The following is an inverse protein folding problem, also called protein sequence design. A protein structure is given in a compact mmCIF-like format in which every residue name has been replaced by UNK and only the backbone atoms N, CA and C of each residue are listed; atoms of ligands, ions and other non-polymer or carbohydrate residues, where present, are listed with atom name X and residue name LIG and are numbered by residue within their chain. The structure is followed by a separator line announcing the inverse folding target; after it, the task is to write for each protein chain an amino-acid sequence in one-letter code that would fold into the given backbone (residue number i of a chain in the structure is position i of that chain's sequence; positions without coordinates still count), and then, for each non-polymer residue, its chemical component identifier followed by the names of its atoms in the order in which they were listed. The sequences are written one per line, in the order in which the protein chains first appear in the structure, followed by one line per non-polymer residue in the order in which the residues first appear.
data_IF_538642781259
#
_entry.id   IF_538642781259
#
_cell.length_a   1.000
_cell.length_b   1.000
_cell.length_c   1.000
_cell.angle_alpha   90.00
_cell.angle_beta   90.00
_cell.angle_gamma   90.00
#
_symmetry.space_group_name_H-M   'P 1'
#
loop_
_entity.id
_entity.type
_entity.pdbx_description
1 polymer ?
#
# COMPACT_ATOMS: atom_id res chain seq x y z
N UNK A 1 -17.06 -0.07 -0.41
CA UNK A 1 -16.55 0.81 -0.10
C UNK A 1 -14.73 0.64 -0.70
N UNK A 2 -14.89 2.42 -1.48
CA UNK A 2 -13.58 2.43 -2.14
C UNK A 2 -12.31 2.75 -1.56
N UNK A 3 -11.26 2.13 -2.29
CA UNK A 3 -10.14 2.18 -1.60
C UNK A 3 -10.07 3.40 -0.96
N UNK A 4 -10.12 4.74 -1.83
CA UNK A 4 -9.94 5.99 -1.36
C UNK A 4 -10.90 6.26 -0.08
N UNK A 5 -12.10 5.60 0.11
CA UNK A 5 -12.68 5.51 1.68
C UNK A 5 -12.02 5.04 2.70
N UNK A 6 -11.55 3.73 2.19
CA UNK A 6 -10.41 2.83 2.99
C UNK A 6 -9.47 3.81 3.75
N UNK A 7 -9.02 4.48 2.97
CA UNK A 7 -7.51 4.91 3.28
C UNK A 7 -7.70 6.77 4.14
N UNK A 8 -9.08 7.53 3.89
CA UNK A 8 -9.14 8.12 4.69
C UNK A 8 -9.98 8.00 5.92
N UNK A 9 -10.76 6.62 5.76
CA UNK A 9 -11.58 6.07 7.48
C UNK A 9 -10.43 5.46 8.09
N UNK A 10 -9.02 5.25 7.88
CA UNK A 10 -7.93 4.60 8.51
C UNK A 10 -6.83 5.56 8.86
N UNK A 11 -7.23 6.90 7.71
CA UNK A 11 -6.20 7.93 8.05
C UNK A 11 -6.91 8.94 9.40
N UNK A 12 -8.01 9.30 9.29
CA UNK A 12 -9.14 10.01 10.65
C UNK A 12 -9.09 8.90 11.66
N UNK A 13 -8.90 7.28 12.08
CA UNK A 13 -8.55 6.54 13.25
C UNK A 13 -7.33 6.65 13.83
N UNK A 14 -5.92 7.00 12.72
CA UNK A 14 -4.86 7.06 13.27
C UNK A 14 -4.07 8.18 13.33
N UNK A 15 -5.00 9.53 12.74
CA UNK A 15 -4.25 10.75 12.74
C UNK A 15 -5.51 11.78 13.63
N UNK A 16 -5.18 12.37 14.57
CA UNK A 16 -5.36 13.70 14.90
C UNK A 16 -6.55 14.93 14.52
N UNK A 17 -5.44 15.14 13.03
CA UNK A 17 -5.81 16.21 12.27
C UNK A 17 -6.86 15.84 11.07
N UNK A 18 -8.39 15.50 11.74
CA UNK A 18 -9.12 14.97 10.87
C UNK A 18 -9.52 16.02 10.05
N UNK A 19 -9.21 17.37 9.85
CA UNK A 19 -10.16 18.32 9.08
C UNK A 19 -9.27 18.48 7.98
N UNK A 20 -7.69 18.62 7.82
CA UNK A 20 -7.07 18.23 6.81
C UNK A 20 -7.08 16.90 5.96
N UNK A 21 -7.55 16.12 6.36
CA UNK A 21 -7.90 14.85 5.54
C UNK A 21 -9.16 14.35 4.81
N UNK A 22 -8.81 15.31 3.56
CA UNK A 22 -9.43 15.67 2.52
C UNK A 22 -9.73 14.38 1.51
N UNK A 23 -10.81 14.47 0.54
CA UNK A 23 -10.73 13.53 -0.66
C UNK A 23 -9.85 13.53 -1.74
N UNK A 24 -9.47 15.12 -1.59
CA UNK A 24 -8.01 15.26 -2.84
C UNK A 24 -7.02 15.01 -2.20
N UNK A 25 -6.35 15.13 -0.81
CA UNK A 25 -5.58 14.89 -0.83
C UNK A 25 -4.67 12.90 -0.71
N UNK A 26 -6.37 12.32 0.01
CA UNK A 26 -6.31 11.40 -0.23
C UNK A 26 -6.00 10.41 -1.68
N UNK A 27 -6.57 11.10 -2.84
CA UNK A 27 -6.71 10.86 -4.00
C UNK A 27 -4.79 11.28 -4.61
N UNK A 28 -4.42 12.13 -4.13
CA UNK A 28 -3.06 12.32 -4.66
C UNK A 28 -1.84 11.17 -4.17
N UNK A 29 -2.25 11.15 -2.59
CA UNK A 29 -1.22 10.30 -1.46
C UNK A 29 -1.44 8.83 -2.82
N UNK A 30 -2.59 8.53 -2.87
CA UNK A 30 -2.95 7.13 -3.89
C UNK A 30 -2.11 7.30 -4.90
N UNK A 31 -2.52 8.22 -5.94
CA UNK A 31 -1.88 8.41 -7.30
C UNK A 31 -0.36 8.16 -6.77
N UNK A 32 0.01 8.71 -6.16
CA UNK A 32 1.70 8.81 -5.63
C UNK A 32 2.01 7.39 -5.60
N UNK A 33 1.42 6.29 -4.76
CA UNK A 33 1.52 5.27 -4.34
C UNK A 33 1.41 4.01 -5.56
N UNK A 34 0.55 4.49 -6.41
CA UNK A 34 0.73 4.02 -7.56
C UNK A 34 1.63 3.81 -8.32
N UNK A 35 2.12 5.35 -8.61
CA UNK A 35 3.11 5.57 -9.33
C UNK A 35 4.36 4.94 -8.61
N UNK A 36 4.93 5.22 -7.62
CA UNK A 36 6.21 4.48 -6.93
C UNK A 36 6.38 3.20 -7.16
N UNK A 37 4.76 2.30 -7.23
CA UNK A 37 5.02 1.00 -7.50
C UNK A 37 4.46 0.71 -8.87
N UNK A 38 4.34 1.42 -9.71
CA UNK A 38 4.69 1.43 -11.47
C UNK A 38 3.18 1.17 -11.83
N UNK A 39 2.10 1.37 -11.04
CA UNK A 39 0.82 0.93 -11.15
C UNK A 39 0.56 -0.94 -11.61
N UNK A 40 1.84 -1.37 -10.40
CA UNK A 40 1.43 -2.87 -10.50
C UNK A 40 0.02 -3.08 -10.22
N UNK A 41 -0.34 -4.35 -10.33
CA UNK A 41 -1.93 -4.70 -9.83
C UNK A 41 -1.62 -5.29 -8.42
N UNK A 42 -0.87 -4.21 -7.47
CA UNK A 42 -1.05 -4.77 -5.91
C UNK A 42 -2.12 -4.71 -5.29
N UNK A 43 -1.90 -5.97 -3.83
CA UNK A 43 -3.11 -6.26 -2.93
C UNK A 43 -3.25 -4.77 -2.31
N UNK A 44 -4.51 -4.91 -2.05
CA UNK A 44 -4.92 -3.36 -1.63
C UNK A 44 -4.49 -2.75 -0.48
N UNK A 45 -3.79 -3.75 0.58
CA UNK A 45 -3.53 -3.39 1.90
C UNK A 45 -2.18 -2.74 1.92
N UNK A 46 -0.98 -3.30 1.04
CA UNK A 46 0.04 -3.01 0.54
C UNK A 46 0.11 -1.68 -0.32
N UNK A 47 -1.10 -1.34 -0.88
CA UNK A 47 -1.14 0.31 -1.73
C UNK A 47 -1.68 1.28 -0.36
N UNK A 48 -2.32 0.53 -0.03
CA UNK A 48 -2.88 1.37 1.61
C UNK A 48 -1.85 1.69 2.26
N UNK A 49 -0.79 0.74 2.83
CA UNK A 49 -0.11 1.33 3.21
C UNK A 49 1.26 2.02 2.89
N UNK A 50 1.76 2.11 1.93
CA UNK A 50 2.67 2.59 0.71
C UNK A 50 1.89 4.42 0.95
N UNK A 51 0.40 4.47 0.29
CA UNK A 51 -0.48 5.68 0.39
C UNK A 51 -0.97 6.51 1.48
N UNK A 52 -0.86 5.65 2.80
CA UNK A 52 -1.10 6.10 4.37
C UNK A 52 0.71 7.02 4.50
N UNK A 53 1.73 6.56 4.23
CA UNK A 53 2.83 6.87 3.92
C UNK A 53 3.04 8.20 3.70
N UNK A 54 2.26 8.57 2.34
CA UNK A 54 2.51 9.46 1.40
C UNK A 54 1.44 10.16 1.96
N UNK A 55 0.53 10.12 2.79
CA UNK A 55 -0.70 11.08 3.00
C UNK A 55 0.39 11.79 4.58
N UNK A 56 0.73 11.33 5.24
CA UNK A 56 1.65 11.41 6.32
C UNK A 56 2.50 12.51 6.02
N UNK A 57 3.07 12.63 4.84
CA UNK A 57 4.67 13.04 3.87
C UNK A 57 3.34 14.71 3.88
N UNK A 58 2.45 14.29 2.95
CA UNK A 58 1.39 15.65 2.42
C UNK A 58 0.91 16.48 3.84
N UNK A 59 0.57 15.72 4.41
CA UNK A 59 -0.15 16.47 5.49
C UNK A 59 1.30 17.68 6.44
N UNK A 60 2.28 17.06 6.16
CA UNK A 60 3.64 17.48 7.05
C UNK A 60 3.97 16.97 8.73
N UNK A 61 2.97 15.68 8.53
CA UNK A 61 3.15 15.00 9.73
C UNK A 61 4.65 13.74 9.87
N UNK A 62 5.41 14.16 10.89
CA UNK A 62 6.36 13.63 10.78
C UNK A 62 6.34 12.06 10.86
N UNK A 63 6.64 11.13 10.47
CA UNK A 63 6.37 9.69 10.14
C UNK A 63 6.97 9.47 11.34
N UNK A 64 6.74 8.19 12.01
CA UNK A 64 7.18 7.64 13.47
C UNK A 64 8.17 6.36 12.54
N UNK A 65 9.02 5.77 13.36
CA UNK A 65 9.81 4.27 13.19
C UNK A 65 8.95 3.35 12.62
N UNK A 66 8.12 2.86 12.97
CA UNK A 66 7.25 1.99 12.82
C UNK A 66 6.39 2.11 11.25
N UNK A 67 6.29 3.40 10.69
CA UNK A 67 5.75 3.90 9.85
C UNK A 67 6.63 3.19 8.13
N UNK A 68 7.86 4.06 8.77
CA UNK A 68 9.35 3.53 7.81
C UNK A 68 9.61 2.27 7.89
N UNK A 69 9.43 1.50 8.64
CA UNK A 69 9.37 0.04 8.73
C UNK A 69 8.34 -0.55 7.73
N UNK A 70 7.15 -0.29 8.09
CA UNK A 70 6.00 -0.74 7.14
C UNK A 70 5.99 -0.29 5.64
N UNK A 71 6.41 0.86 5.51
CA UNK A 71 6.22 1.56 4.12
C UNK A 71 7.65 0.98 3.29
N UNK A 72 9.26 0.75 3.99
CA UNK A 72 9.56 -0.50 3.31
C UNK A 72 9.78 -1.77 3.27
N UNK A 73 8.89 -2.31 4.07
CA UNK A 73 8.35 -3.57 3.91
C UNK A 73 7.44 -3.40 2.73
N UNK A 74 6.45 -2.85 2.82
CA UNK A 74 5.59 -2.48 1.67
C UNK A 74 6.02 -2.43 0.42
N UNK A 75 7.27 -1.89 -0.06
CA UNK A 75 7.88 -1.27 -1.19
C UNK A 75 8.52 -2.94 -1.34
N UNK A 76 9.22 -3.04 -0.60
CA UNK A 76 10.27 -4.67 -0.78
C UNK A 76 9.23 -5.54 -1.63
N UNK A 77 7.69 -5.76 -0.56
CA UNK A 77 6.94 -7.14 -1.25
C UNK A 77 6.19 -6.54 -2.23
N UNK A 78 6.47 -4.76 -2.72
CA UNK A 78 5.73 -4.59 -3.96
C UNK A 78 6.70 -4.80 -5.14
N UNK A 79 7.93 -4.45 -4.74
CA UNK A 79 8.72 -5.01 -5.69
C UNK A 79 9.27 -6.87 -5.85
N UNK A 80 8.68 -7.21 -4.92
CA UNK A 80 8.76 -8.83 -5.46
C UNK A 80 8.13 -9.45 -6.08
N UNK A 81 6.89 -8.90 -6.30
CA UNK A 81 5.94 -9.08 -7.87
C UNK A 81 6.93 -8.59 -8.79
N UNK A 82 5.84 -10.07 -10.04
CA UNK A 82 6.28 -9.45 -11.05
C UNK A 82 5.35 -10.17 -11.73
N UNK A 83 4.96 -9.12 -13.21
CA UNK A 83 3.80 -9.20 -14.22
C UNK A 83 3.80 -9.84 -15.40
N UNK A 84 3.44 -11.00 -15.67
CA UNK A 84 3.49 -11.42 -16.73
C UNK A 84 2.79 -10.73 -18.04
N UNK A 85 2.71 -11.33 -18.95
CA UNK A 85 2.66 -10.61 -20.28
C UNK A 85 0.97 -10.37 -20.47
N UNK A 86 0.80 -10.87 -19.65
CA UNK A 86 -1.48 -10.84 -19.72
C UNK A 86 -1.61 -10.04 -18.65
N UNK A 87 -0.54 -9.37 -17.52
CA UNK A 87 -0.91 -8.41 -16.60
C UNK A 87 -1.27 -9.02 -15.31
N UNK A 88 -0.69 -10.47 -15.04
CA UNK A 88 -0.77 -11.13 -13.84
C UNK A 88 0.03 -11.42 -12.78
N UNK A 89 0.10 -11.66 -11.98
CA UNK A 89 1.14 -11.33 -11.05
C UNK A 89 1.80 -12.98 -11.12
N UNK A 90 2.97 -12.77 -11.45
CA UNK A 90 3.26 -14.35 -11.02
C UNK A 90 3.60 -14.32 -9.42
N UNK A 91 3.27 -15.03 -8.83
CA UNK A 91 3.33 -15.44 -7.61
C UNK A 91 4.63 -16.76 -7.50
N UNK A 92 5.48 -15.51 -6.84
CA UNK A 92 6.90 -16.67 -6.71
C UNK A 92 6.34 -17.62 -5.09
N UNK A 93 5.51 -18.03 -5.14
CA UNK A 93 5.43 -18.54 -3.91
C UNK A 93 6.01 -20.32 -4.21
N UNK A 94 6.94 -20.65 -3.82
CA UNK A 94 7.42 -21.91 -3.73
C UNK A 94 6.45 -21.96 -2.39
N UNK A 95 5.39 -22.95 -2.73
CA UNK A 95 4.69 -23.90 -1.78
C UNK A 95 5.13 -25.06 -2.16
N UNK A 96 5.62 -25.22 -1.26
CA UNK A 96 6.38 -26.99 -0.64
C UNK A 96 5.45 -27.55 -0.43
N UNK A 97 4.61 -28.28 -1.71
CA UNK A 97 3.47 -29.20 -2.11
C UNK A 97 4.21 -30.67 -1.18
N UNK A 98 4.10 -30.44 0.23
CA UNK A 98 4.21 -31.67 0.28
C UNK A 98 2.93 -32.93 -0.24
N UNK A 99 3.53 -33.99 -0.90
CA UNK A 99 3.00 -35.23 -1.43
C UNK A 99 2.59 -36.05 0.16
N UNK A 100 1.64 -35.70 0.65
CA UNK A 100 1.56 -36.95 0.85
C UNK A 100 1.50 -38.44 0.64
N UNK A 101 2.42 -39.33 1.00
CA UNK A 101 2.68 -40.44 0.01
C UNK A 101 1.47 -40.94 0.86
N UNK A 102 0.71 -41.98 0.62
CA UNK A 102 -0.21 -42.93 1.23
C UNK A 102 0.46 -44.09 0.55
#
# INVERSE_FOLDING_TARGET
MEIQEKLILRAKQSLQNKAEITEQIAEIALKEARELTKNLPLPEPILLDIAMFRLKLLLKIEPNELDLILYKEALKIAGSFSVDENGEILSNTKYGMRKSEF
#
